data_IF_881122976432
#
_entry.id   IF_881122976432
#
_cell.length_a   1.000
_cell.length_b   1.000
_cell.length_c   1.000
_cell.angle_alpha   90.00
_cell.angle_beta   90.00
_cell.angle_gamma   90.00
#
_symmetry.space_group_name_H-M   'P 1'
#
loop_
_entity.id
_entity.type
_entity.pdbx_description
1 polymer ?
#
# COMPACT_ATOMS: atom_id res chain seq x y z
N UNK A 1 -39.06 16.20 15.35
CA UNK A 1 -38.11 15.58 15.74
C UNK A 1 -37.92 13.81 15.72
N UNK A 2 -36.89 13.24 14.99
CA UNK A 2 -35.67 13.37 14.69
C UNK A 2 -35.11 12.91 13.28
N UNK A 3 -33.71 13.46 12.95
CA UNK A 3 -33.34 12.81 12.25
C UNK A 3 -32.90 11.40 12.23
N UNK A 4 -32.01 10.47 11.06
CA UNK A 4 -31.14 10.13 10.67
C UNK A 4 -30.99 9.28 9.35
N UNK A 5 -30.87 9.89 8.21
CA UNK A 5 -30.16 9.42 7.10
C UNK A 5 -28.78 8.87 7.65
N UNK A 6 -28.70 7.81 7.88
CA UNK A 6 -27.22 6.86 7.54
C UNK A 6 -26.93 7.01 6.35
N UNK A 7 -26.27 8.14 5.54
CA UNK A 7 -24.85 7.97 4.46
C UNK A 7 -24.57 7.37 5.78
N UNK A 8 -24.17 6.25 4.89
CA UNK A 8 -22.55 5.31 5.18
C UNK A 8 -22.08 6.16 4.27
N UNK A 9 -21.12 7.42 4.02
CA UNK A 9 -19.82 7.51 3.38
C UNK A 9 -18.98 6.96 3.92
N UNK A 10 -18.67 5.02 3.34
CA UNK A 10 -17.47 4.59 2.92
C UNK A 10 -17.12 5.03 1.76
N UNK A 11 -16.30 6.23 2.12
CA UNK A 11 -15.52 7.42 1.30
C UNK A 11 -14.39 6.54 1.45
N UNK A 12 -13.86 5.18 1.52
CA UNK A 12 -12.51 4.85 1.91
C UNK A 12 -11.81 5.79 1.19
N UNK A 13 -11.28 6.95 2.13
CA UNK A 13 -10.00 7.62 1.34
C UNK A 13 -9.27 6.82 1.69
N UNK A 14 -8.70 5.53 0.78
CA UNK A 14 -7.62 4.99 0.48
C UNK A 14 -6.26 6.14 0.08
N UNK A 15 -6.34 6.92 0.76
CA UNK A 15 -5.28 7.91 0.52
C UNK A 15 -4.09 7.30 0.50
N UNK A 16 -3.46 7.23 -0.92
CA UNK A 16 -2.78 6.87 -1.03
C UNK A 16 -1.25 6.19 -0.56
N UNK A 17 -1.53 4.75 0.09
CA UNK A 17 -0.53 3.95 0.41
C UNK A 17 -0.03 3.38 -1.02
N UNK A 18 0.66 4.31 -1.40
CA UNK A 18 2.03 3.86 -2.43
C UNK A 18 2.70 3.12 -1.98
N UNK A 19 2.29 1.65 -1.95
CA UNK A 19 2.83 0.10 -1.75
C UNK A 19 3.42 0.43 -2.82
N UNK A 20 5.31 0.62 -2.68
CA UNK A 20 6.14 -0.01 -3.93
C UNK A 20 5.45 -1.24 -3.70
N UNK A 21 5.00 -2.22 -4.54
CA UNK A 21 4.83 -3.43 -4.83
C UNK A 21 5.92 -3.77 -5.58
N UNK A 22 6.74 -4.86 -5.54
CA UNK A 22 7.63 -5.24 -6.47
C UNK A 22 6.62 -5.84 -7.64
N UNK A 23 7.18 -5.44 -8.74
CA UNK A 23 6.69 -5.59 -10.01
C UNK A 23 7.02 -6.95 -10.56
N UNK A 24 8.10 -7.84 -9.90
CA UNK A 24 8.36 -9.66 -10.50
C UNK A 24 7.38 -10.36 -9.59
N UNK A 25 7.02 -10.25 -8.73
CA UNK A 25 6.44 -11.20 -7.19
C UNK A 25 5.36 -10.38 -6.56
N UNK A 26 4.74 -9.21 -7.29
CA UNK A 26 4.27 -8.35 -6.42
C UNK A 26 3.25 -8.26 -5.00
N UNK A 27 4.58 -8.22 -4.50
CA UNK A 27 4.82 -8.33 -2.79
C UNK A 27 4.75 -6.69 -2.41
N UNK A 28 3.59 -6.84 -1.27
CA UNK A 28 4.04 -5.45 -0.84
C UNK A 28 5.14 -5.32 0.38
N UNK A 29 6.17 -6.17 0.22
CA UNK A 29 7.10 -6.56 1.22
C UNK A 29 8.63 -6.43 0.62
N UNK A 30 8.85 -4.73 0.67
CA UNK A 30 9.97 -4.38 0.33
C UNK A 30 10.88 -3.74 1.98
N UNK A 31 11.89 -4.47 1.92
CA UNK A 31 12.60 -3.64 2.79
C UNK A 31 13.97 -2.80 2.12
N UNK A 32 14.15 -1.67 2.85
CA UNK A 32 15.31 -0.69 2.72
C UNK A 32 17.11 -1.40 2.96
N UNK A 33 17.62 -1.88 2.21
CA UNK A 33 19.31 -2.23 2.99
C UNK A 33 20.10 -1.77 1.66
N UNK A 34 21.60 -0.80 2.45
CA UNK A 34 22.54 -0.32 1.61
C UNK A 34 22.14 0.52 0.56
N UNK A 35 21.38 1.33 1.16
CA UNK A 35 20.69 2.69 0.37
C UNK A 35 20.02 2.42 -0.78
N UNK A 36 19.68 0.99 -0.84
CA UNK A 36 18.64 0.23 -2.03
C UNK A 36 17.49 -0.04 -1.43
N UNK A 37 16.29 -0.26 -2.12
CA UNK A 37 14.91 -0.65 -1.73
C UNK A 37 14.87 -2.05 -2.73
N UNK A 38 14.88 -2.99 -1.81
CA UNK A 38 14.50 -4.46 -2.14
C UNK A 38 13.58 -5.22 -1.60
N UNK A 39 13.37 -6.18 -2.60
CA UNK A 39 11.74 -7.27 -2.24
C UNK A 39 12.15 -8.31 -1.68
N UNK A 40 11.77 -8.49 -0.51
CA UNK A 40 12.02 -9.65 0.59
C UNK A 40 11.61 -10.73 0.01
N UNK A 41 10.37 -10.93 -0.80
CA UNK A 41 9.74 -12.16 -1.14
C UNK A 41 10.62 -12.70 -2.55
N UNK A 42 10.91 -11.44 -3.70
CA UNK A 42 11.94 -12.41 -4.74
C UNK A 42 13.39 -12.07 -4.77
N UNK A 43 14.13 -11.09 -3.90
CA UNK A 43 14.96 -10.45 -3.52
C UNK A 43 15.21 -9.45 -4.69
N UNK A 44 14.55 -9.10 -5.47
CA UNK A 44 14.70 -7.80 -6.48
C UNK A 44 14.54 -6.32 -5.58
N UNK A 45 15.61 -5.74 -6.48
CA UNK A 45 16.07 -4.82 -6.23
C UNK A 45 15.06 -4.00 -7.15
N UNK A 46 14.65 -2.59 -6.17
CA UNK A 46 13.80 -1.76 -6.74
C UNK A 46 14.94 -0.21 -6.20
N UNK A 47 15.86 0.00 -7.51
CA UNK A 47 15.98 1.45 -7.57
C UNK A 47 14.72 2.50 -7.52
#
# INVERSE_FOLDING_TARGET
>A
MAYSGNVRSLETVKREDLVRQCPDCNSKDIEYANEEFYCKKCGLVLD
#
